data_IF_771678200758
#
_entry.id   IF_771678200758
#
_cell.length_a   1.000
_cell.length_b   1.000
_cell.length_c   1.000
_cell.angle_alpha   90.00
_cell.angle_beta   90.00
_cell.angle_gamma   90.00
#
_symmetry.space_group_name_H-M   'P 1'
#
loop_
_entity.id
_entity.type
_entity.pdbx_description
1 polymer ?
#
# COMPACT_ATOMS: atom_id res chain seq x y z
N UNK A 1 -3.52 -11.02 29.77
CA UNK A 1 -2.36 -9.88 30.40
C UNK A 1 -2.40 -9.07 29.31
N UNK A 2 -2.90 -7.23 29.53
CA UNK A 2 -2.59 -6.63 28.63
C UNK A 2 -1.21 -6.75 27.90
N UNK A 3 -0.61 -6.31 26.78
CA UNK A 3 0.34 -6.27 25.84
C UNK A 3 -0.26 -4.47 24.95
N UNK A 4 1.17 -3.86 25.25
CA UNK A 4 1.26 -2.46 24.55
C UNK A 4 2.09 -2.84 23.35
N UNK A 5 1.69 -2.53 21.88
CA UNK A 5 2.18 -2.32 20.99
C UNK A 5 3.40 -1.39 21.05
N UNK A 6 4.24 -1.29 19.83
CA UNK A 6 5.27 -0.79 19.58
C UNK A 6 5.19 0.77 19.13
N UNK A 7 5.85 1.75 19.12
CA UNK A 7 5.94 3.02 18.21
C UNK A 7 6.32 2.59 16.80
N UNK A 8 5.59 3.51 15.76
CA UNK A 8 5.89 2.92 14.70
C UNK A 8 7.38 3.39 13.83
N UNK A 9 7.96 2.59 13.55
CA UNK A 9 9.58 2.85 12.20
C UNK A 9 8.88 3.74 11.21
N UNK A 10 8.82 4.69 10.82
CA UNK A 10 8.92 5.79 9.72
C UNK A 10 10.01 6.60 10.05
N UNK A 11 10.43 6.68 8.25
CA UNK A 11 10.97 7.93 8.07
C UNK A 11 10.52 9.21 8.01
N UNK A 12 10.66 10.26 6.80
CA UNK A 12 10.23 11.77 6.75
C UNK A 12 8.98 11.22 5.30
N UNK A 13 9.51 10.77 4.57
CA UNK A 13 8.46 10.32 3.50
C UNK A 13 8.15 8.79 3.27
N UNK A 14 7.30 8.28 3.96
CA UNK A 14 7.07 6.99 3.53
C UNK A 14 6.07 7.13 2.33
N UNK A 15 6.49 5.91 1.63
CA UNK A 15 5.27 5.82 0.50
C UNK A 15 4.11 4.29 0.79
N UNK A 16 4.79 3.00 1.46
CA UNK A 16 4.49 2.30 1.98
C UNK A 16 4.19 1.82 3.96
N UNK A 17 2.73 1.46 3.95
CA UNK A 17 2.84 1.03 5.52
C UNK A 17 1.95 -0.19 5.89
N UNK A 18 3.05 -0.78 6.09
CA UNK A 18 3.16 -2.33 6.48
C UNK A 18 2.82 -2.60 8.19
N UNK A 19 1.44 -3.14 8.07
CA UNK A 19 0.98 -3.09 9.22
C UNK A 19 0.68 -4.69 9.71
N UNK A 20 1.38 -5.15 11.19
CA UNK A 20 0.94 -6.18 12.07
C UNK A 20 -0.43 -5.92 12.44
N UNK A 21 -0.61 -7.15 13.33
CA UNK A 21 -1.84 -7.17 14.16
C UNK A 21 -0.89 -6.31 15.87
N UNK A 22 -0.20 -7.18 16.09
CA UNK A 22 0.30 -6.49 17.78
C UNK A 22 1.61 -7.27 17.79
N UNK A 23 2.96 -6.88 17.87
CA UNK A 23 3.97 -7.28 18.29
C UNK A 23 3.99 -8.74 19.55
N UNK A 24 4.90 -9.51 19.14
CA UNK A 24 4.86 -10.84 19.47
C UNK A 24 5.70 -10.35 21.19
N UNK A 25 5.64 -10.83 21.98
CA UNK A 25 6.28 -10.94 23.41
C UNK A 25 7.94 -10.73 23.21
N UNK A 26 8.29 -11.29 22.12
CA UNK A 26 9.87 -11.34 21.77
C UNK A 26 9.91 -9.78 21.30
N UNK A 27 9.46 -9.29 20.62
CA UNK A 27 9.53 -8.15 20.01
C UNK A 27 8.94 -6.95 20.57
N UNK A 28 8.37 -7.20 21.90
CA UNK A 28 8.36 -6.41 23.02
C UNK A 28 9.46 -6.41 24.17
N UNK A 29 9.78 -7.25 24.34
CA UNK A 29 10.84 -7.26 24.84
C UNK A 29 12.34 -6.62 24.52
N UNK A 30 12.46 -7.04 23.31
CA UNK A 30 13.81 -6.26 22.68
C UNK A 30 13.55 -5.06 22.31
N UNK A 31 12.24 -4.23 22.15
CA UNK A 31 11.62 -3.60 21.58
C UNK A 31 11.96 -3.41 20.28
N UNK A 32 11.85 -4.24 19.39
CA UNK A 32 12.35 -4.07 18.03
C UNK A 32 10.93 -5.27 17.26
N UNK A 33 10.54 -4.36 16.19
CA UNK A 33 9.62 -5.26 14.99
C UNK A 33 10.18 -6.35 14.32
N UNK A 34 9.55 -7.65 14.52
CA UNK A 34 10.00 -9.14 14.50
C UNK A 34 10.62 -9.17 14.92
N UNK A 35 11.52 -8.97 16.18
CA UNK A 35 12.46 -9.34 16.83
C UNK A 35 12.17 -10.89 17.35
N UNK A 36 11.45 -12.04 17.17
CA UNK A 36 11.52 -13.30 16.98
C UNK A 36 12.23 -13.93 15.86
N UNK A 37 13.81 -14.31 15.96
CA UNK A 37 14.27 -14.91 14.49
C UNK A 37 13.60 -15.80 13.80
N UNK A 38 12.64 -16.64 14.31
CA UNK A 38 11.59 -17.29 13.44
C UNK A 38 11.07 -16.74 12.64
N UNK A 39 10.10 -15.45 12.76
CA UNK A 39 9.99 -14.92 11.93
C UNK A 39 10.40 -14.37 10.74
N UNK A 40 9.98 -14.49 9.65
CA UNK A 40 11.01 -13.78 8.33
C UNK A 40 10.84 -12.85 7.72
N UNK A 41 10.41 -12.14 8.53
CA UNK A 41 9.42 -10.67 7.82
C UNK A 41 10.92 -9.95 7.17
N UNK A 42 12.00 -9.81 8.07
CA UNK A 42 13.62 -9.56 7.47
C UNK A 42 13.76 -10.41 6.26
N UNK A 43 13.62 -11.23 6.38
CA UNK A 43 14.24 -12.36 5.01
C UNK A 43 13.65 -12.20 3.65
N UNK A 44 12.09 -12.10 4.03
CA UNK A 44 11.24 -11.42 3.23
C UNK A 44 11.42 -10.08 2.20
N UNK A 45 11.28 -8.89 3.51
CA UNK A 45 12.15 -7.50 2.88
C UNK A 45 12.85 -7.34 2.24
N UNK A 46 14.17 -8.13 2.82
CA UNK A 46 15.66 -8.18 1.77
C UNK A 46 15.48 -8.72 0.46
N UNK A 47 15.20 -10.02 0.11
CA UNK A 47 14.33 -10.95 -0.49
C UNK A 47 13.66 -10.33 -1.79
N UNK A 48 12.91 -9.57 -1.21
CA UNK A 48 11.73 -8.43 -2.57
C UNK A 48 12.86 -7.50 -2.90
N UNK A 49 13.70 -7.18 -1.96
CA UNK A 49 14.40 -5.51 -2.78
C UNK A 49 15.74 -6.24 -3.38
N UNK A 50 15.94 -7.32 -3.38
CA UNK A 50 17.58 -8.37 -3.75
C UNK A 50 18.44 -7.89 -2.61
N UNK A 51 17.81 -7.42 -1.73
CA UNK A 51 19.40 -7.25 -0.95
C UNK A 51 19.55 -8.17 0.58
N UNK A 52 20.90 -8.13 1.21
CA UNK A 52 21.48 -8.76 2.08
C UNK A 52 20.43 -8.89 3.12
N UNK A 53 20.08 -10.09 3.73
CA UNK A 53 19.66 -9.85 5.13
C UNK A 53 19.94 -9.34 6.07
N UNK A 54 19.56 -8.18 6.88
CA UNK A 54 20.40 -7.23 7.74
C UNK A 54 20.54 -8.13 9.18
N UNK A 55 21.60 -8.09 9.48
CA UNK A 55 21.86 -8.54 11.58
C UNK A 55 21.50 -8.07 12.59
N UNK A 56 21.72 -6.57 12.15
CA UNK A 56 21.31 -5.53 13.05
C UNK A 56 20.00 -5.26 13.30
N UNK A 57 19.53 -4.53 14.39
CA UNK A 57 18.19 -3.82 14.39
C UNK A 57 18.42 -2.53 13.15
N UNK A 58 19.76 -1.73 13.61
CA UNK A 58 19.92 -0.61 12.81
C UNK A 58 20.05 -0.52 11.31
N UNK A 59 20.78 -1.85 11.11
CA UNK A 59 20.47 -2.24 9.66
C UNK A 59 19.37 -2.48 9.22
N UNK A 60 18.06 -3.13 9.84
CA UNK A 60 16.88 -3.84 9.55
C UNK A 60 16.27 -2.32 9.01
N UNK A 61 16.07 -1.07 10.00
CA UNK A 61 15.23 0.16 9.75
C UNK A 61 16.11 0.63 8.72
N UNK A 62 17.66 0.69 8.14
CA UNK A 62 17.81 1.24 7.27
C UNK A 62 17.72 0.84 6.38
N UNK A 63 17.35 -0.40 6.11
CA UNK A 63 16.91 -1.49 5.06
C UNK A 63 14.71 -0.98 4.67
N UNK A 64 14.34 -0.60 5.31
CA UNK A 64 12.76 -0.19 5.53
C UNK A 64 12.94 1.20 4.51
N UNK A 65 13.90 2.27 5.50
CA UNK A 65 14.11 3.92 5.27
C UNK A 65 14.43 3.74 3.73
N UNK A 66 15.26 2.99 3.30
CA UNK A 66 16.10 3.06 2.06
C UNK A 66 14.50 2.75 1.18
N UNK A 67 14.05 2.20 1.62
CA UNK A 67 12.47 2.13 0.05
C UNK A 67 11.33 2.53 0.74
N UNK A 68 11.39 3.54 1.38
CA UNK A 68 10.51 4.36 1.83
C UNK A 68 9.50 3.36 2.82
N UNK A 69 9.72 2.56 3.42
CA UNK A 69 8.46 1.78 4.32
C UNK A 69 8.34 2.26 6.00
N UNK A 70 7.22 2.07 6.00
CA UNK A 70 6.63 2.75 7.36
C UNK A 70 6.34 1.12 7.96
N UNK A 71 6.40 0.63 9.02
CA UNK A 71 5.94 -0.42 9.76
C UNK A 71 5.58 0.03 11.17
N UNK A 72 4.10 -0.80 11.27
CA UNK A 72 3.62 -0.63 12.59
C UNK A 72 2.37 -1.82 12.97
N UNK A 73 1.30 -1.51 13.90
CA UNK A 73 0.07 -2.33 13.71
C UNK A 73 -0.55 -2.04 14.01
N UNK A 74 -1.92 -2.56 13.62
CA UNK A 74 -3.38 -2.11 13.50
C UNK A 74 -3.63 -1.86 15.30
N UNK A 75 -3.38 -3.13 16.53
CA UNK A 75 -3.54 -2.85 17.73
C UNK A 75 -2.22 -2.34 18.07
N UNK A 76 -3.18 -1.28 19.10
CA UNK A 76 -1.79 -0.32 20.16
C UNK A 76 -1.81 -0.88 21.44
N UNK A 77 -3.13 -1.83 21.97
CA UNK A 77 -3.00 -2.46 22.49
C UNK A 77 -3.98 -3.71 22.69
N UNK A 78 -3.19 -5.35 22.95
CA UNK A 78 -4.54 -6.31 23.54
C UNK A 78 -4.21 -7.29 24.64
N UNK A 79 -5.13 -8.17 25.29
CA UNK A 79 -4.93 -8.85 26.01
C UNK A 79 -4.76 -10.70 25.27
N UNK A 80 -3.33 -10.88 25.36
CA UNK A 80 -3.16 -11.97 24.31
C UNK A 80 -2.27 -12.89 25.47
N UNK A 81 -2.57 -13.85 25.69
CA UNK A 81 -1.82 -14.65 26.44
C UNK A 81 -0.69 -15.11 25.13
N UNK A 82 0.23 -15.81 25.97
CA UNK A 82 1.73 -15.94 24.51
C UNK A 82 2.04 -15.10 23.28
N UNK A 83 2.24 -15.91 22.27
CA UNK A 83 2.35 -14.82 21.35
C UNK A 83 1.91 -15.14 20.22
N UNK A 84 0.63 -16.22 20.26
CA UNK A 84 0.20 -16.76 19.21
C UNK A 84 -1.51 -14.93 18.84
N UNK A 85 -1.09 -14.99 17.30
CA UNK A 85 -2.46 -14.35 17.02
C UNK A 85 -3.97 -14.58 17.50
N UNK A 86 -4.10 -15.92 17.42
CA UNK A 86 -5.59 -16.82 17.47
C UNK A 86 -5.78 -16.40 19.06
N UNK A 87 -4.67 -15.94 19.89
CA UNK A 87 -4.94 -15.49 21.45
C UNK A 87 -5.21 -14.04 21.61
N UNK A 88 -4.92 -12.98 20.72
CA UNK A 88 -5.29 -11.35 20.57
C UNK A 88 -7.24 -11.55 20.93
N UNK A 89 -7.43 -10.80 22.23
CA UNK A 89 -8.64 -10.11 23.04
C UNK A 89 -8.91 -8.98 22.63
N UNK A 90 -9.66 -8.50 23.25
CA UNK A 90 -10.37 -6.97 23.74
C UNK A 90 -9.03 -5.79 23.32
N UNK A 91 -9.19 -5.70 22.07
CA UNK A 91 -8.35 -4.80 21.17
C UNK A 91 -8.26 -3.53 21.48
N UNK A 92 -7.56 -2.92 21.56
CA UNK A 92 -7.33 -0.86 21.21
C UNK A 92 -6.77 -0.69 20.01
N UNK A 93 -7.03 0.08 19.20
CA UNK A 93 -6.60 0.30 18.32
C UNK A 93 -5.35 1.16 18.23
N UNK A 94 -4.51 1.47 17.07
CA UNK A 94 -3.97 2.56 16.77
C UNK A 94 -4.43 3.77 15.98
N UNK A 95 -3.92 5.03 16.12
CA UNK A 95 -4.63 6.02 15.52
C UNK A 95 -4.24 5.93 13.91
N UNK A 96 -4.50 4.86 13.32
CA UNK A 96 -4.25 4.57 12.00
C UNK A 96 -4.39 6.34 11.22
N UNK A 97 -5.62 6.72 11.27
CA UNK A 97 -6.28 8.27 10.45
C UNK A 97 -5.53 9.05 10.65
N UNK A 98 -4.54 9.44 12.20
CA UNK A 98 -3.70 10.41 12.36
C UNK A 98 -2.12 10.43 11.57
N UNK A 99 -2.37 9.15 11.34
CA UNK A 99 -0.62 8.96 10.94
C UNK A 99 -0.73 8.79 9.63
N UNK A 100 -1.81 8.33 8.74
CA UNK A 100 -2.34 8.46 7.74
C UNK A 100 -2.06 9.85 6.96
N UNK A 101 -2.84 10.98 8.30
CA UNK A 101 -2.96 12.10 7.73
C UNK A 101 -1.51 12.99 8.21
N UNK A 102 -0.80 12.61 8.61
CA UNK A 102 0.75 12.77 9.48
C UNK A 102 1.81 12.91 7.85
N UNK A 103 1.12 11.78 7.38
CA UNK A 103 2.16 11.15 6.22
C UNK A 103 1.46 10.66 4.42
N UNK A 104 1.45 12.44 3.92
CA UNK A 104 0.70 12.35 2.76
C UNK A 104 0.94 11.70 1.91
N UNK A 105 2.74 11.53 2.15
CA UNK A 105 3.25 10.79 0.71
C UNK A 105 2.85 9.04 0.54
N UNK A 106 2.08 8.60 1.74
CA UNK A 106 1.60 7.28 1.74
C UNK A 106 0.72 6.88 0.65
N UNK A 107 1.02 6.29 -0.25
CA UNK A 107 0.58 5.03 -1.07
C UNK A 107 -0.36 3.84 -1.08
N UNK A 108 0.28 2.73 0.03
CA UNK A 108 -0.04 1.57 0.24
C UNK A 108 -0.02 1.01 1.49
N UNK A 109 -1.27 0.12 1.74
CA UNK A 109 -0.97 -0.30 3.22
C UNK A 109 -1.29 -1.79 2.89
N UNK A 110 -0.17 -2.17 3.13
CA UNK A 110 -0.15 -3.80 3.02
C UNK A 110 -0.20 -4.29 4.68
N UNK A 111 -1.20 -5.60 4.50
CA UNK A 111 -1.37 -5.83 6.18
C UNK A 111 -0.44 -7.64 6.04
N UNK A 112 0.50 -7.69 6.99
CA UNK A 112 0.76 -8.71 7.06
C UNK A 112 0.18 -10.28 7.78
N UNK A 113 -0.69 -10.74 6.97
CA UNK A 113 -1.15 -11.77 7.58
C UNK A 113 -3.04 -11.60 7.50
N UNK A 114 -3.57 -12.61 8.17
CA UNK A 114 -4.57 -13.06 8.07
C UNK A 114 -5.52 -12.32 9.70
N UNK A 115 -4.60 -12.50 10.79
CA UNK A 115 -5.05 -11.10 11.68
C UNK A 115 -5.00 -10.19 11.14
N UNK A 116 -3.54 -8.94 11.18
CA UNK A 116 -3.89 -8.09 10.55
C UNK A 116 -5.00 -7.64 9.84
N UNK A 117 -5.17 -8.44 9.09
CA UNK A 117 -6.24 -8.05 7.67
C UNK A 117 -7.63 -8.05 8.46
N UNK A 118 -8.04 -9.16 9.79
CA UNK A 118 -9.19 -9.01 10.33
C UNK A 118 -9.06 -8.14 11.32
N UNK A 119 -8.44 -7.46 12.26
CA UNK A 119 -8.18 -6.41 12.85
C UNK A 119 -8.30 -5.18 12.52
N UNK A 120 -7.53 -4.78 11.14
CA UNK A 120 -7.68 -3.64 10.44
C UNK A 120 -8.93 -3.08 9.93
N UNK A 121 -9.73 -4.40 9.31
CA UNK A 121 -11.39 -4.39 8.64
C UNK A 121 -12.18 -4.03 10.16
N UNK A 122 -11.93 -4.65 11.35
CA UNK A 122 -12.91 -4.47 12.62
C UNK A 122 -12.25 -2.79 12.49
N UNK A 123 -10.96 -2.02 12.38
CA UNK A 123 -10.51 -0.93 12.57
C UNK A 123 -11.49 0.24 11.84
N UNK A 124 -11.61 -0.10 10.39
CA UNK A 124 -11.97 0.65 9.31
C UNK A 124 -13.40 0.42 9.65
N UNK A 125 -14.64 -0.47 10.09
CA UNK A 125 -16.13 -0.88 10.66
C UNK A 125 -16.40 0.34 12.15
N UNK A 126 -15.81 0.19 12.72
CA UNK A 126 -15.92 1.04 14.11
C UNK A 126 -15.60 2.33 13.88
N UNK A 127 -15.03 2.80 12.96
CA UNK A 127 -14.62 4.01 12.99
C UNK A 127 -15.63 4.47 11.65
N UNK A 128 -15.95 3.79 10.77
CA UNK A 128 -16.63 4.59 9.80
C UNK A 128 -15.95 5.45 8.65
N UNK A 129 -14.68 4.46 8.18
CA UNK A 129 -13.34 5.39 7.32
C UNK A 129 -13.28 4.44 6.59
N UNK A 130 -13.23 4.69 5.30
CA UNK A 130 -12.18 4.38 4.04
C UNK A 130 -11.12 5.09 4.10
N UNK A 131 -9.77 4.57 3.97
CA UNK A 131 -9.09 5.51 3.36
C UNK A 131 -8.73 5.22 1.71
N UNK A 132 -9.44 5.69 1.22
CA UNK A 132 -9.63 5.92 -0.56
C UNK A 132 -8.06 6.64 -0.63
N UNK A 133 -7.99 6.20 -1.78
CA UNK A 133 -6.62 6.76 -2.55
C UNK A 133 -5.34 5.76 -2.25
N UNK A 134 -5.93 4.97 -1.12
CA UNK A 134 -4.34 4.25 -1.00
C UNK A 134 -4.79 2.93 -1.03
N UNK A 135 -3.59 2.20 -1.99
CA UNK A 135 -4.03 0.45 -2.64
C UNK A 135 -3.68 -0.45 -1.09
N UNK A 136 -4.39 -1.28 -1.25
CA UNK A 136 -4.48 -2.12 0.15
C UNK A 136 -3.96 -4.25 -0.13
N UNK A 137 -3.26 -4.00 0.22
CA UNK A 137 -2.44 -5.21 -0.35
C UNK A 137 -2.78 -6.40 1.09
N UNK A 138 -3.04 -7.57 0.92
CA UNK A 138 -3.34 -8.32 2.06
C UNK A 138 -2.35 -9.71 1.68
N UNK A 139 -1.52 -9.91 2.30
CA UNK A 139 -0.35 -11.13 2.14
C UNK A 139 0.12 -11.94 2.98
N UNK A 140 0.43 -13.76 2.47
CA UNK A 140 0.84 -14.00 3.13
C UNK A 140 1.73 -14.00 4.40
N UNK A 141 1.07 -13.98 5.90
CA UNK A 141 1.69 -13.48 7.03
C UNK A 141 3.59 -14.41 7.11
N UNK A 142 4.68 -13.44 7.00
CA UNK A 142 5.69 -13.53 7.43
C UNK A 142 6.59 -14.58 8.63
N UNK A 143 5.19 -15.32 9.52
CA UNK A 143 5.41 -16.19 10.32
C UNK A 143 6.17 -17.36 10.05
N UNK A 144 6.62 -18.24 10.80
CA UNK A 144 7.27 -19.63 10.25
C UNK A 144 6.14 -20.48 10.02
N UNK A 145 5.03 -20.12 10.76
CA UNK A 145 3.75 -21.23 10.58
C UNK A 145 3.40 -20.57 9.22
N UNK A 146 3.37 -19.66 8.68
CA UNK A 146 3.25 -19.81 6.96
C UNK A 146 4.19 -20.88 6.06
N UNK A 147 5.53 -21.34 6.69
CA UNK A 147 6.06 -22.26 6.04
C UNK A 147 5.66 -23.33 6.54
N UNK A 148 5.31 -23.98 7.75
CA UNK A 148 4.35 -25.01 8.04
C UNK A 148 2.77 -25.63 7.33
N UNK A 149 2.43 -24.69 7.12
CA UNK A 149 1.67 -24.54 6.36
C UNK A 149 1.60 -24.40 4.82
N UNK A 150 2.86 -25.10 4.05
CA UNK A 150 3.18 -25.03 2.85
C UNK A 150 3.52 -23.66 2.29
N UNK A 151 3.65 -22.52 2.81
CA UNK A 151 3.91 -21.43 2.19
C UNK A 151 5.73 -21.38 2.47
N UNK A 152 6.57 -22.09 0.83
CA UNK A 152 7.63 -21.88 1.00
C UNK A 152 8.38 -20.18 0.85
N UNK A 153 9.21 -20.05 1.79
CA UNK A 153 10.08 -18.09 1.62
C UNK A 153 10.07 -17.70 0.35
N UNK A 154 10.27 -18.52 -0.65
CA UNK A 154 10.03 -17.98 -1.90
C UNK A 154 9.20 -17.46 -2.42
N UNK A 155 7.81 -18.06 -2.49
CA UNK A 155 6.71 -17.91 -2.77
C UNK A 155 6.14 -16.20 -1.76
N UNK A 156 6.42 -16.41 -0.75
CA UNK A 156 6.13 -15.29 0.17
C UNK A 156 6.82 -14.09 0.03
N UNK A 157 8.31 -14.04 -0.82
CA UNK A 157 8.60 -13.15 -1.55
C UNK A 157 8.33 -12.68 -2.67
N UNK A 158 7.85 -13.74 -3.55
CA UNK A 158 7.37 -13.42 -4.73
C UNK A 158 5.83 -12.82 -4.38
N UNK A 159 5.15 -13.34 -3.91
CA UNK A 159 3.89 -12.21 -3.50
C UNK A 159 3.90 -11.08 -2.66
N UNK A 160 5.01 -10.91 -2.12
CA UNK A 160 5.56 -9.21 -1.49
C UNK A 160 6.18 -8.84 -1.98
N UNK A 161 6.83 -8.79 -3.66
CA UNK A 161 6.85 -7.94 -4.17
C UNK A 161 6.23 -7.33 -5.46
N UNK A 162 4.67 -7.67 -5.00
CA UNK A 162 4.48 -6.93 -5.55
C UNK A 162 4.30 -5.04 -4.94
N UNK A 163 4.91 -5.45 -3.63
CA UNK A 163 4.75 -3.64 -3.23
C UNK A 163 5.59 -2.99 -3.48
N UNK A 164 6.69 -3.49 -4.72
CA UNK A 164 7.54 -2.94 -5.55
C UNK A 164 7.15 -2.34 -6.69
N UNK A 165 6.09 -2.62 -7.15
CA UNK A 165 5.14 -2.29 -8.89
C UNK A 165 4.23 -0.91 -7.97
N UNK A 166 5.31 0.00 -7.96
CA UNK A 166 3.75 1.43 -7.99
C UNK A 166 3.28 1.61 -9.39
N UNK A 167 1.92 0.81 -9.23
CA UNK A 167 1.15 1.62 -10.29
C UNK A 167 1.17 3.17 -10.45
N UNK A 168 0.81 3.94 -11.61
CA UNK A 168 1.11 5.03 -11.39
C UNK A 168 0.19 5.99 -10.76
N UNK A 169 -0.52 5.67 -9.55
CA UNK A 169 -1.61 6.70 -9.12
C UNK A 169 -1.87 8.03 -9.56
N UNK A 170 -2.47 8.80 -10.21
CA UNK A 170 -2.12 10.31 -10.17
C UNK A 170 -3.01 10.78 -8.90
N UNK A 171 -2.10 11.48 -8.00
CA UNK A 171 -2.33 11.52 -6.78
C UNK A 171 -3.83 12.69 -6.91
N UNK A 172 -4.81 12.29 -5.74
CA UNK A 172 -5.94 13.16 -5.76
C UNK A 172 -5.96 14.57 -5.77
N UNK A 173 -4.84 15.19 -4.86
CA UNK A 173 -4.95 16.53 -5.55
C UNK A 173 -4.38 17.28 -6.39
N UNK A 174 -3.92 16.19 -7.85
CA UNK A 174 -3.65 16.91 -8.72
C UNK A 174 -4.66 16.79 -9.73
N UNK A 175 -5.44 16.59 -9.22
CA UNK A 175 -7.17 16.07 -10.51
C UNK A 175 -7.24 16.93 -10.81
N UNK A 176 -7.75 18.32 -10.56
CA UNK A 176 -7.75 19.79 -10.41
C UNK A 176 -6.99 20.58 -11.27
N UNK A 177 -5.90 19.57 -10.97
CA UNK A 177 -5.04 20.36 -12.10
C UNK A 177 -4.66 19.72 -13.84
N UNK A 178 -5.36 18.89 -13.65
CA UNK A 178 -5.17 17.79 -15.00
C UNK A 178 -6.17 18.47 -15.69
N UNK A 179 -5.32 19.59 -16.98
CA UNK A 179 -6.11 20.37 -17.98
C UNK A 179 -7.05 18.95 -18.84
N UNK A 180 -8.67 19.55 -18.96
CA UNK A 180 -9.83 18.15 -19.47
C UNK A 180 -9.83 17.17 -18.62
N UNK A 181 -9.93 17.23 -17.14
CA UNK A 181 -9.97 16.04 -16.09
C UNK A 181 -11.88 16.09 -16.24
N UNK A 182 -12.01 17.56 -16.06
CA UNK A 182 -13.37 17.57 -15.94
C UNK A 182 -14.67 16.84 -17.21
N UNK A 183 -14.00 16.48 -18.37
CA UNK A 183 -14.82 15.95 -19.25
C UNK A 183 -14.25 14.39 -18.88
N UNK A 184 -13.84 13.91 -18.44
CA UNK A 184 -13.33 12.61 -17.91
C UNK A 184 -14.62 12.08 -16.69
N UNK A 185 -14.91 13.63 -15.58
CA UNK A 185 -15.45 13.15 -14.91
C UNK A 185 -16.81 13.66 -14.85
N UNK A 186 -16.90 14.08 -16.08
CA UNK A 186 -18.83 14.08 -16.89
C UNK A 186 -18.91 12.97 -17.09
N UNK A 187 -18.06 11.66 -17.60
CA UNK A 187 -18.65 10.46 -18.23
C UNK A 187 -18.79 9.62 -17.26
N UNK A 188 -17.41 9.64 -16.06
CA UNK A 188 -16.96 8.55 -14.95
C UNK A 188 -17.82 8.89 -14.34
N UNK A 189 -17.81 10.11 -13.55
CA UNK A 189 -18.47 10.56 -12.74
C UNK A 189 -17.32 11.13 -11.60
N UNK A 190 -17.32 12.11 -10.40
CA UNK A 190 -16.92 12.50 -9.51
C UNK A 190 -15.99 11.87 -8.93
N UNK A 191 -16.09 10.10 -8.35
CA UNK A 191 -15.46 9.60 -7.40
C UNK A 191 -14.62 8.44 -8.22
N UNK A 192 -14.47 8.93 -9.96
CA UNK A 192 -14.13 7.80 -10.57
C UNK A 192 -12.11 8.08 -9.94
N UNK A 193 -11.21 6.79 -9.38
CA UNK A 193 -10.36 6.89 -9.34
C UNK A 193 -9.93 5.82 -10.36
N UNK A 194 -8.29 6.30 -11.06
CA UNK A 194 -7.94 5.14 -12.29
C UNK A 194 -6.72 4.12 -11.11
N UNK A 195 -7.80 3.04 -10.61
CA UNK A 195 -7.36 2.39 -9.48
C UNK A 195 -6.39 1.30 -10.07
N UNK A 196 -6.98 0.62 -11.51
CA UNK A 196 -6.80 -0.53 -11.99
C UNK A 196 -6.63 0.02 -13.38
N UNK A 197 -5.83 1.33 -13.42
CA UNK A 197 -5.12 1.73 -14.62
C UNK A 197 -3.98 1.51 -15.30
N UNK A 198 -3.76 0.70 -16.35
CA UNK A 198 -2.10 -0.29 -16.40
C UNK A 198 -1.66 0.98 -17.42
N UNK A 199 -0.44 1.37 -17.35
CA UNK A 199 0.45 2.37 -18.36
C UNK A 199 0.89 1.30 -19.55
N UNK A 200 0.18 1.18 -20.38
CA UNK A 200 0.57 0.62 -21.65
C UNK A 200 2.40 0.66 -22.04
N UNK A 201 2.51 2.15 -22.39
CA UNK A 201 3.74 2.65 -23.08
C UNK A 201 3.85 4.02 -22.43
N UNK A 202 5.22 3.79 -22.22
CA UNK A 202 5.74 5.13 -21.91
C UNK A 202 6.43 5.73 -23.09
N UNK A 203 6.15 7.17 -24.54
CA UNK A 203 6.86 7.18 -25.12
C UNK A 203 7.81 8.79 -24.68
N UNK A 204 9.20 9.08 -25.27
CA UNK A 204 9.72 9.62 -24.52
C UNK A 204 10.35 10.84 -25.89
N UNK A 205 9.82 11.96 -26.26
CA UNK A 205 10.49 12.74 -27.45
C UNK A 205 11.60 13.64 -27.02
N UNK A 206 12.53 13.85 -27.91
CA UNK A 206 13.38 14.48 -27.82
C UNK A 206 13.10 16.56 -27.60
N UNK A 207 11.76 16.67 -27.51
CA UNK A 207 10.99 18.26 -27.16
C UNK A 207 10.97 17.99 -26.06
N UNK A 208 11.30 16.96 -24.89
CA UNK A 208 10.89 16.51 -24.04
C UNK A 208 9.53 16.34 -23.27
N UNK A 209 8.54 16.41 -24.54
CA UNK A 209 7.27 15.76 -24.21
C UNK A 209 7.20 14.18 -23.80
N UNK A 210 6.55 13.60 -22.90
CA UNK A 210 5.85 12.26 -22.48
C UNK A 210 4.83 12.24 -22.69
N UNK A 211 4.73 10.83 -23.63
CA UNK A 211 3.00 10.52 -23.85
C UNK A 211 3.37 8.92 -23.02
N UNK A 212 1.76 9.09 -22.22
CA UNK A 212 1.60 8.05 -21.03
C UNK A 212 0.42 7.42 -21.79
N UNK A 213 0.48 6.35 -22.73
CA UNK A 213 -0.84 4.76 -22.95
C UNK A 213 -1.36 4.60 -21.73
N UNK A 214 -2.33 5.06 -21.44
CA UNK A 214 -2.81 4.27 -19.99
C UNK A 214 -4.29 3.60 -20.55
N UNK A 215 -4.04 2.17 -20.45
CA UNK A 215 -5.25 1.54 -20.42
C UNK A 215 -5.83 1.06 -19.02
N UNK A 216 -7.03 2.04 -18.78
CA UNK A 216 -7.97 2.25 -17.59
C UNK A 216 -9.17 0.49 -17.91
N UNK A 217 -9.31 -0.59 -16.89
CA UNK A 217 -9.47 -1.49 -16.70
C UNK A 217 -11.05 -1.00 -16.69
N UNK A 218 -11.79 -1.28 -15.90
CA UNK A 218 -13.34 -1.40 -15.76
C UNK A 218 -13.76 0.01 -14.82
N UNK A 219 -14.92 0.67 -15.55
CA UNK A 219 -15.42 1.65 -14.91
C UNK A 219 -17.01 1.13 -14.97
N UNK A 220 -17.81 1.73 -14.26
CA UNK A 220 -19.46 1.36 -13.87
C UNK A 220 -19.68 2.73 -13.98
N UNK A 221 -21.12 2.88 -15.03
CA UNK A 221 -21.40 4.64 -15.10
C UNK A 221 -23.02 3.86 -13.58
N UNK A 222 -23.21 5.93 -13.43
CA UNK A 222 -24.51 6.26 -12.42
C UNK A 222 -25.13 4.90 -12.62
N UNK A 223 -25.48 4.09 -13.50
CA UNK A 223 -26.38 3.08 -14.09
C UNK A 223 -26.40 1.74 -13.24
N UNK A 224 -24.79 1.75 -13.10
CA UNK A 224 -23.96 0.14 -12.66
C UNK A 224 -23.50 -0.64 -14.07
N UNK A 225 -23.68 -0.02 -15.44
CA UNK A 225 -23.11 -0.12 -16.56
C UNK A 225 -21.82 -0.36 -16.72
N UNK A 226 -21.20 -1.49 -17.29
CA UNK A 226 -20.31 -2.03 -17.08
C UNK A 226 -18.96 -0.69 -18.16
N UNK A 227 -18.14 0.10 -18.17
CA UNK A 227 -17.54 1.03 -19.13
C UNK A 227 -15.67 0.29 -19.51
N UNK A 228 -15.69 0.27 -20.85
CA UNK A 228 -14.22 -0.16 -21.37
C UNK A 228 -13.68 1.64 -21.54
N UNK A 229 -13.05 2.09 -21.28
CA UNK A 229 -12.60 3.30 -20.55
C UNK A 229 -10.91 3.28 -21.79
N UNK A 230 -10.77 3.57 -22.59
CA UNK A 230 -9.68 3.80 -23.47
C UNK A 230 -9.17 5.18 -23.24
N UNK A 231 -8.31 5.49 -22.87
CA UNK A 231 -7.48 7.07 -23.02
C UNK A 231 -6.41 6.88 -23.87
N UNK A 232 -6.45 7.62 -25.15
CA UNK A 232 -6.12 7.56 -26.52
C UNK A 232 -5.24 9.22 -26.19
N UNK A 233 -4.20 9.69 -26.24
CA UNK A 233 -3.50 10.64 -26.19
C UNK A 233 -3.22 11.52 -25.12
N UNK A 234 -2.91 11.21 -24.13
CA UNK A 234 -2.55 11.59 -22.87
C UNK A 234 -1.21 12.09 -22.78
N UNK A 235 -0.96 13.09 -23.33
CA UNK A 235 0.06 13.96 -22.85
C UNK A 235 0.46 14.62 -21.73
N UNK A 236 1.41 14.25 -20.84
CA UNK A 236 2.20 14.99 -19.63
C UNK A 236 3.19 15.82 -20.41
N UNK A 237 3.15 17.22 -19.83
CA UNK A 237 3.88 17.89 -19.98
C UNK A 237 4.34 17.97 -18.75
N UNK A 238 6.04 17.54 -18.20
CA UNK A 238 6.75 17.79 -16.87
C UNK A 238 7.68 18.98 -16.98
N UNK A 239 7.07 20.26 -16.31
CA UNK A 239 8.26 20.93 -15.91
C UNK A 239 9.04 21.09 -14.46
N UNK A 240 9.33 21.65 -14.65
CA UNK A 240 10.48 21.63 -13.08
C UNK A 240 9.18 21.99 -12.12
N UNK A 241 8.23 22.37 -12.03
CA UNK A 241 7.39 23.43 -11.56
C UNK A 241 5.39 22.83 -11.77
N UNK A 242 5.09 22.25 -12.66
CA UNK A 242 4.10 21.96 -13.21
C UNK A 242 3.74 20.60 -13.71
N UNK A 243 2.97 19.44 -13.20
CA UNK A 243 2.50 18.43 -14.25
C UNK A 243 1.38 18.95 -15.08
N UNK A 244 0.95 19.15 -16.99
CA UNK A 244 0.19 19.77 -17.62
C UNK A 244 0.16 18.32 -18.05
N UNK A 245 -1.14 17.63 -18.45
CA UNK A 245 -1.57 16.80 -18.70
C UNK A 245 -2.84 16.88 -19.99
N UNK A 246 -2.74 16.72 -21.12
CA UNK A 246 -4.08 17.28 -22.18
C UNK A 246 -4.34 15.82 -22.69
N UNK A 247 -5.46 15.41 -22.56
CA UNK A 247 -6.45 14.11 -23.01
C UNK A 247 -6.97 14.54 -24.36
N UNK A 248 -6.26 14.01 -25.41
CA UNK A 248 -7.04 14.27 -26.66
C UNK A 248 -8.27 13.40 -27.14
N UNK A 249 -8.42 12.19 -26.69
CA UNK A 249 -9.86 11.51 -27.04
C UNK A 249 -9.55 10.68 -26.08
N UNK A 250 -10.71 10.39 -25.92
CA UNK A 250 -12.22 9.37 -24.76
C UNK A 250 -12.89 8.29 -25.80
N UNK A 251 -12.61 7.33 -25.77
CA UNK A 251 -13.33 6.01 -26.48
C UNK A 251 -14.00 5.58 -24.92
N UNK A 252 -15.36 5.53 -24.96
CA UNK A 252 -16.08 4.79 -24.06
C UNK A 252 -16.81 3.64 -25.74
N UNK A 253 -16.38 2.12 -25.07
CA UNK A 253 -16.87 1.08 -25.70
C UNK A 253 -18.12 0.72 -24.90
N UNK A 254 -19.37 0.33 -25.26
CA UNK A 254 -20.26 -0.14 -24.20
C UNK A 254 -20.50 -1.76 -24.93
N UNK A 255 -20.43 -2.85 -23.93
CA UNK A 255 -20.52 -4.33 -24.25
C UNK A 255 -21.77 -4.82 -23.98
#
# INVERSE_FOLDING_TARGET
MKKHGLAPLVNKEPRILILGSLPSDESIRKQEYYGNPRNLFWNVIAGVFAEPVPETYEEKKALLFRHNIALWDVCASAEREGSMDTNIKNTEFNDLVGFIKKYPTLQRIVLNGGKAKAEYRRYIRSHKIDFCGLEKYYFTSTSSLSISAGWPLERIIEQWSEIRNFKCCIPLDLYPRIKGIEKVMRILGPNYAFHDSEVNSISIFSDGTVMLKIWSGWAFNANGDRLEVILDGVEPRFTCSSIEVSIHKIRTMHT
#
